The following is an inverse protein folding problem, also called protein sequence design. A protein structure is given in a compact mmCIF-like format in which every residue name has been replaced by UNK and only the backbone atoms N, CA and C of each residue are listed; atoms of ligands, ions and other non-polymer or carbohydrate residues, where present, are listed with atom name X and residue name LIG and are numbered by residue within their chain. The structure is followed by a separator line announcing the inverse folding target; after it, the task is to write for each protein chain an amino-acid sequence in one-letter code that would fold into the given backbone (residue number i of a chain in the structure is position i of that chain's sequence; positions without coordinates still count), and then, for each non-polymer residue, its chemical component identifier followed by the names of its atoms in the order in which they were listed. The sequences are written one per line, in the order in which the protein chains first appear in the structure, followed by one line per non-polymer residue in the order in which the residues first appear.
data_IF_712339191932
#
_entry.id   IF_712339191932
#
_cell.length_a   1.000
_cell.length_b   1.000
_cell.length_c   1.000
_cell.angle_alpha   90.00
_cell.angle_beta   90.00
_cell.angle_gamma   90.00
#
_symmetry.space_group_name_H-M   'P 1'
#
loop_
_entity.id
_entity.type
_entity.pdbx_description
1 polymer ?
#
# COMPACT_ATOMS: atom_id res chain seq x y z
N UNK A 1 -8.79 0.95 21.07
CA UNK A 1 -7.72 0.92 20.29
C UNK A 1 -8.40 0.62 18.78
N UNK A 2 -8.50 0.92 17.59
CA UNK A 2 -8.51 0.67 16.06
C UNK A 2 -6.98 0.41 15.65
N UNK A 3 -7.27 -0.72 15.33
CA UNK A 3 -6.01 -1.99 14.58
C UNK A 3 -6.16 -1.38 13.15
N UNK A 4 -6.69 -0.74 12.30
CA UNK A 4 -6.58 -0.43 10.70
C UNK A 4 -5.52 0.06 9.97
N UNK A 5 -5.48 0.11 8.66
CA UNK A 5 -4.30 0.80 7.87
C UNK A 5 -5.14 1.72 7.24
N UNK A 6 -6.03 2.66 8.36
CA UNK A 6 -6.51 3.58 7.99
C UNK A 6 -6.16 4.70 8.57
N UNK A 7 -6.06 5.88 7.76
CA UNK A 7 -5.14 7.11 8.68
C UNK A 7 -6.26 8.06 8.91
N UNK A 8 -6.41 7.96 10.20
CA UNK A 8 -7.37 8.70 11.08
C UNK A 8 -8.66 8.08 12.02
N UNK A 9 -8.17 6.37 12.19
CA UNK A 9 -8.46 5.47 12.31
C UNK A 9 -9.26 5.75 13.99
N UNK A 10 -8.50 6.67 15.04
CA UNK A 10 -8.79 7.26 16.00
C UNK A 10 -10.23 8.32 15.95
N UNK A 11 -10.10 8.99 15.12
CA UNK A 11 -11.32 10.09 14.84
C UNK A 11 -12.41 9.35 14.47
N UNK A 12 -12.07 8.38 13.89
CA UNK A 12 -13.37 7.75 12.54
C UNK A 12 -13.98 6.89 14.31
N UNK A 13 -13.16 5.98 14.66
CA UNK A 13 -13.99 5.32 15.91
C UNK A 13 -14.55 6.15 16.89
N UNK A 14 -13.81 7.50 17.74
CA UNK A 14 -14.36 8.22 18.40
C UNK A 14 -15.99 8.82 18.12
N UNK A 15 -15.85 9.14 16.53
CA UNK A 15 -17.11 9.62 15.60
C UNK A 15 -18.22 8.59 15.52
N UNK A 16 -17.86 7.30 15.21
CA UNK A 16 -19.00 6.65 15.33
C UNK A 16 -19.18 5.57 16.73
N UNK A 17 -18.60 5.69 17.73
CA UNK A 17 -19.02 5.99 19.29
C UNK A 17 -19.86 6.89 19.69
N UNK A 18 -19.61 8.43 19.31
CA UNK A 18 -20.25 9.14 19.87
C UNK A 18 -21.47 9.84 19.02
N UNK A 19 -21.51 9.03 17.70
CA UNK A 19 -22.99 8.90 16.82
C UNK A 19 -23.88 7.34 17.14
N UNK A 20 -23.58 6.46 17.91
CA UNK A 20 -24.06 5.43 18.95
C UNK A 20 -24.98 5.43 19.76
N UNK A 21 -24.73 6.32 20.56
CA UNK A 21 -24.61 6.54 22.24
C UNK A 21 -25.88 7.84 22.12
N UNK A 22 -26.38 7.80 23.42
CA UNK A 22 -27.68 9.40 23.56
C UNK A 22 -26.61 10.34 23.92
N UNK A 23 -27.27 11.23 23.97
CA UNK A 23 -26.46 12.65 24.44
C UNK A 23 -25.84 12.65 25.94
N UNK A 24 -26.67 12.24 26.91
CA UNK A 24 -25.91 12.35 27.98
C UNK A 24 -25.34 10.99 28.23
N UNK A 25 -25.00 9.68 27.57
CA UNK A 25 -23.87 8.71 27.12
C UNK A 25 -22.36 9.47 26.93
N UNK A 26 -22.50 10.35 25.70
CA UNK A 26 -21.82 10.68 25.02
C UNK A 26 -21.03 11.54 25.62
N UNK A 27 -21.78 12.45 26.86
CA UNK A 27 -20.82 13.22 27.85
C UNK A 27 -19.91 12.15 28.70
N UNK A 28 -20.64 11.14 29.06
CA UNK A 28 -19.47 9.89 29.71
C UNK A 28 -18.70 9.55 28.42
N UNK A 29 -18.68 9.69 27.51
CA UNK A 29 -18.09 8.42 26.94
C UNK A 29 -16.59 10.02 26.60
N UNK A 30 -16.97 10.72 26.35
CA UNK A 30 -16.04 12.34 26.66
C UNK A 30 -14.82 12.31 27.02
N UNK A 31 -15.58 11.96 28.53
CA UNK A 31 -15.08 12.55 29.93
C UNK A 31 -14.36 11.17 30.03
N UNK A 32 -14.63 9.95 30.26
CA UNK A 32 -13.60 8.77 30.70
C UNK A 32 -13.47 7.61 29.33
N UNK A 33 -13.80 8.02 28.38
CA UNK A 33 -13.53 6.84 26.85
C UNK A 33 -12.30 7.89 26.35
N UNK A 34 -11.16 6.52 26.35
CA UNK A 34 -9.77 7.02 25.61
C UNK A 34 -9.88 5.98 23.72
N UNK A 35 -9.60 7.20 23.67
CA UNK A 35 -9.87 6.33 21.69
C UNK A 35 -8.42 6.45 20.73
N UNK A 36 -7.53 5.37 20.71
CA UNK A 36 -6.58 5.16 20.41
C UNK A 36 -6.88 4.84 19.06
N UNK A 37 -4.89 4.57 18.18
CA UNK A 37 -4.78 3.57 16.96
C UNK A 37 -3.65 2.65 17.28
N UNK A 38 -3.78 1.53 16.30
CA UNK A 38 -2.69 0.97 16.73
C UNK A 38 -2.26 0.26 15.33
N UNK A 39 -0.65 0.25 15.28
CA UNK A 39 0.00 -0.73 14.32
C UNK A 39 0.60 -1.62 14.33
N UNK A 40 0.29 -2.55 13.58
CA UNK A 40 1.22 -4.00 13.63
C UNK A 40 2.08 -3.84 12.37
N UNK A 41 3.50 -4.58 12.38
CA UNK A 41 4.55 -4.81 11.06
C UNK A 41 3.91 -6.02 10.73
N UNK A 42 3.95 -6.53 11.47
CA UNK A 42 3.27 -8.28 10.38
C UNK A 42 3.15 -8.56 9.01
N UNK A 43 3.26 -9.20 8.57
CA UNK A 43 2.75 -9.75 7.62
C UNK A 43 1.60 -11.19 7.74
N UNK A 44 0.43 -11.03 7.32
CA UNK A 44 -0.22 -12.51 7.64
C UNK A 44 -0.65 -12.69 6.16
N UNK A 45 -0.74 -14.02 6.23
CA UNK A 45 -0.79 -14.70 4.98
C UNK A 45 -2.07 -15.62 5.33
N UNK A 46 -2.63 -15.55 3.90
CA UNK A 46 -4.06 -16.50 4.35
C UNK A 46 -4.05 -17.85 5.25
N UNK A 47 -4.93 -18.16 5.91
CA UNK A 47 -5.08 -19.25 6.80
C UNK A 47 -5.30 -20.40 6.03
N UNK A 48 -4.68 -21.25 6.48
CA UNK A 48 -5.48 -22.70 6.26
C UNK A 48 -5.68 -23.79 7.27
N UNK A 49 -6.72 -24.90 6.72
CA UNK A 49 -7.43 -25.77 7.57
C UNK A 49 -6.47 -26.68 7.75
N UNK A 50 -5.85 -26.86 8.72
CA UNK A 50 -4.55 -28.28 9.34
C UNK A 50 -5.46 -28.84 10.10
N UNK A 51 -5.98 -30.25 10.33
CA UNK A 51 -6.57 -30.85 11.55
C UNK A 51 -7.71 -30.04 11.82
N UNK A 52 -8.25 -29.44 11.59
CA UNK A 52 -9.53 -29.16 11.94
C UNK A 52 -9.17 -27.86 12.88
N UNK A 53 -7.64 -27.42 12.67
CA UNK A 53 -7.45 -25.80 13.13
C UNK A 53 -6.97 -25.04 12.05
N UNK A 54 -7.65 -23.35 12.38
CA UNK A 54 -6.96 -22.40 11.03
C UNK A 54 -5.77 -21.85 11.65
N UNK A 55 -4.43 -22.29 10.70
CA UNK A 55 -3.44 -22.09 10.87
C UNK A 55 -3.30 -20.90 9.83
N UNK A 56 -2.34 -19.99 10.38
CA UNK A 56 -2.03 -18.62 9.70
C UNK A 56 -0.69 -18.39 9.57
N UNK A 57 -0.45 -18.65 8.19
CA UNK A 57 1.34 -17.87 8.38
C UNK A 57 1.50 -16.93 8.28
N UNK A 58 2.56 -16.49 9.12
CA UNK A 58 3.39 -15.02 8.80
C UNK A 58 4.67 -14.40 9.35
N UNK A 59 5.29 -13.51 9.21
CA UNK A 59 6.39 -13.04 9.62
C UNK A 59 6.85 -13.21 10.84
N UNK A 60 8.17 -13.01 11.37
CA UNK A 60 8.24 -13.22 12.82
C UNK A 60 8.18 -12.06 13.11
N UNK A 61 7.90 -11.03 12.76
CA UNK A 61 7.62 -9.51 13.17
C UNK A 61 6.21 -9.72 14.07
N UNK A 62 6.36 -9.06 15.14
CA UNK A 62 4.80 -8.94 16.14
C UNK A 62 5.23 -7.62 16.67
N UNK A 63 5.77 -6.45 16.41
CA UNK A 63 5.85 -4.89 16.92
C UNK A 63 4.48 -4.77 17.01
N UNK A 64 3.78 -4.25 17.91
CA UNK A 64 2.58 -3.34 18.13
C UNK A 64 2.96 -1.82 19.10
N UNK A 65 2.57 -1.05 17.71
CA UNK A 65 2.80 0.34 18.24
C UNK A 65 1.38 0.92 18.30
N UNK A 66 0.85 1.61 19.40
CA UNK A 66 -0.12 2.32 20.05
C UNK A 66 0.42 3.79 20.05
N UNK A 67 -0.70 4.54 19.39
CA UNK A 67 -0.83 6.11 19.54
C UNK A 67 -0.78 6.83 20.85
N UNK A 68 -0.26 7.17 21.55
CA UNK A 68 -0.22 8.01 22.75
C UNK A 68 -1.59 8.46 23.08
N UNK A 69 -1.21 9.19 21.81
CA UNK A 69 -2.42 10.07 21.80
C UNK A 69 -4.01 9.81 21.78
N UNK A 70 -4.85 10.60 22.93
CA UNK A 70 -6.19 9.99 23.05
C UNK A 70 -6.37 8.92 24.29
N UNK A 71 -5.37 8.39 24.63
CA UNK A 71 -5.34 7.33 25.86
C UNK A 71 -5.57 7.75 26.83
N UNK A 72 -6.63 7.87 27.42
CA UNK A 72 -6.88 7.78 29.07
C UNK A 72 -6.53 7.00 30.11
N UNK A 73 -6.23 7.30 31.31
CA UNK A 73 -5.29 6.40 32.65
C UNK A 73 -4.46 5.60 31.97
N UNK A 74 -3.90 5.33 33.14
CA UNK A 74 -2.71 3.91 33.24
C UNK A 74 -2.73 3.02 31.84
N UNK A 75 -2.12 2.93 31.34
CA UNK A 75 -1.73 1.30 30.26
C UNK A 75 -0.61 0.37 31.37
N UNK A 76 -1.12 -0.86 31.29
CA UNK A 76 -0.57 -1.92 32.14
C UNK A 76 0.71 -2.19 31.02
N UNK A 77 1.55 -2.55 32.01
CA UNK A 77 3.15 -2.81 31.33
C UNK A 77 2.81 -4.35 30.06
N UNK A 78 3.18 -3.48 28.83
CA UNK A 78 2.78 -5.05 27.71
C UNK A 78 4.05 -5.31 26.86
N UNK A 79 4.68 -6.50 27.12
CA UNK A 79 5.89 -6.66 26.55
C UNK A 79 5.32 -6.74 25.04
N UNK A 80 6.88 -6.25 24.37
CA UNK A 80 6.44 -5.95 22.79
C UNK A 80 5.28 -4.88 22.25
N UNK A 81 5.04 -4.13 22.56
CA UNK A 81 4.13 -3.26 22.48
C UNK A 81 5.18 -1.53 22.92
N UNK A 82 5.02 -0.78 21.73
CA UNK A 82 5.38 0.57 22.00
C UNK A 82 4.71 1.03 21.88
N UNK A 83 4.58 2.04 22.63
CA UNK A 83 3.84 3.16 23.21
C UNK A 83 4.39 4.53 22.44
N UNK A 84 3.56 5.34 21.47
CA UNK A 84 4.69 7.11 21.26
C UNK A 84 3.51 8.00 20.67
N UNK A 85 3.99 8.81 21.37
CA UNK A 85 3.38 10.23 20.12
C UNK A 85 3.59 10.31 19.20
N UNK A 86 4.72 9.79 18.08
CA UNK A 86 5.26 9.87 17.00
C UNK A 86 4.06 8.83 15.98
N UNK A 87 3.32 8.29 16.20
CA UNK A 87 2.50 7.59 15.94
C UNK A 87 2.26 7.89 14.19
N UNK A 88 1.68 9.20 13.87
CA UNK A 88 1.50 9.77 12.22
C UNK A 88 2.98 9.14 11.07
N UNK A 89 3.82 9.75 11.81
CA UNK A 89 5.53 9.35 11.25
C UNK A 89 5.79 7.94 11.31
N UNK A 90 5.31 6.74 12.19
CA UNK A 90 5.37 5.53 11.72
C UNK A 90 4.27 4.89 11.28
N UNK A 91 3.28 5.35 11.31
CA UNK A 91 2.21 4.90 9.90
C UNK A 91 2.89 5.12 8.90
N UNK A 92 2.98 6.19 8.19
CA UNK A 92 3.85 6.94 6.85
C UNK A 92 5.04 6.26 6.92
N UNK A 93 5.86 6.08 7.82
CA UNK A 93 7.40 5.04 7.10
C UNK A 93 6.86 3.80 7.14
N UNK A 94 6.02 3.07 7.47
CA UNK A 94 5.53 2.03 7.13
C UNK A 94 4.58 1.57 5.64
N UNK A 95 3.88 2.82 5.60
CA UNK A 95 3.28 2.75 4.53
C UNK A 95 4.39 3.06 3.36
N UNK A 96 4.87 3.69 3.18
CA UNK A 96 5.66 4.26 1.94
C UNK A 96 7.14 3.38 2.12
N UNK A 97 7.78 2.45 3.00
CA UNK A 97 8.60 1.45 2.94
C UNK A 97 7.80 0.24 2.63
N UNK A 98 7.24 -0.53 3.50
CA UNK A 98 7.02 -1.98 3.87
C UNK A 98 5.99 -2.24 2.46
N UNK A 99 4.75 -1.42 2.51
CA UNK A 99 3.38 -1.44 1.78
C UNK A 99 3.68 -0.90 0.81
N UNK A 100 4.39 -0.13 0.20
CA UNK A 100 4.59 0.61 -1.41
C UNK A 100 5.43 -0.23 -1.55
N UNK A 101 6.42 -0.78 -1.05
CA UNK A 101 7.09 -2.28 -1.47
C UNK A 101 6.98 -3.09 -1.82
N UNK A 102 5.86 -3.45 -1.15
CA UNK A 102 5.44 -4.87 -1.71
C UNK A 102 4.10 -4.52 -2.85
N UNK A 103 3.22 -3.35 -2.84
CA UNK A 103 2.50 -2.72 -3.82
C UNK A 103 3.26 -2.56 -5.18
N UNK A 104 4.39 -2.44 -5.39
CA UNK A 104 5.04 -2.23 -6.16
C UNK A 104 5.43 -3.90 -6.88
N UNK A 105 6.22 -4.87 -5.90
CA UNK A 105 6.19 -5.86 -6.36
C UNK A 105 5.08 -6.68 -6.79
N UNK A 106 3.99 -6.62 -6.80
CA UNK A 106 2.58 -6.71 -6.74
C UNK A 106 2.26 -6.50 -8.58
N UNK A 107 2.26 -5.35 -8.67
CA UNK A 107 1.52 -4.60 -9.48
C UNK A 107 2.89 -4.85 -10.82
N UNK A 108 3.86 -3.67 -10.67
CA UNK A 108 4.85 -4.49 -11.82
C UNK A 108 5.42 -5.91 -12.01
N UNK A 109 5.02 -6.94 -11.25
CA UNK A 109 5.08 -8.17 -11.04
C UNK A 109 4.17 -8.52 -12.22
N UNK A 110 2.66 -8.29 -11.69
CA UNK A 110 1.95 -8.37 -12.12
C UNK A 110 1.79 -8.04 -14.13
N UNK A 111 2.47 -7.38 -14.21
CA UNK A 111 2.67 -7.21 -16.27
C UNK A 111 3.32 -7.84 -16.34
N UNK A 112 4.70 -8.80 -15.38
CA UNK A 112 5.55 -9.78 -16.17
C UNK A 112 5.14 -10.80 -15.85
N UNK A 113 3.43 -11.16 -15.23
CA UNK A 113 3.31 -12.56 -15.40
C UNK A 113 3.53 -12.93 -14.07
N UNK A 114 4.16 -12.77 -12.97
CA UNK A 114 4.83 -13.45 -11.62
C UNK A 114 3.44 -13.64 -10.88
N UNK A 115 3.55 -15.07 -10.37
CA UNK A 115 2.52 -15.60 -9.03
C UNK A 115 2.44 -15.53 -7.97
N UNK A 116 4.23 -14.86 -7.69
CA UNK A 116 4.27 -14.45 -5.99
C UNK A 116 4.85 -13.74 -6.05
N UNK A 117 5.08 -12.67 -5.05
CA UNK A 117 5.80 -11.68 -4.76
C UNK A 117 6.93 -11.73 -4.81
N UNK A 118 7.67 -12.78 -4.49
CA UNK A 118 9.32 -13.26 -4.32
C UNK A 118 9.57 -13.45 -5.27
N UNK A 119 8.71 -14.03 -6.42
CA UNK A 119 9.05 -14.10 -8.28
C UNK A 119 9.50 -12.51 -8.72
N UNK A 120 8.59 -11.63 -8.25
CA UNK A 120 8.68 -10.51 -8.55
C UNK A 120 10.35 -9.22 -8.21
N UNK A 121 10.73 -9.90 -6.75
CA UNK A 121 11.29 -10.00 -6.15
C UNK A 121 12.87 -9.73 -6.60
N UNK A 122 12.37 -11.33 -7.72
CA UNK A 122 13.79 -12.22 -8.21
C UNK A 122 13.68 -11.88 -9.45
N UNK A 123 12.59 -11.10 -9.75
CA UNK A 123 12.65 -10.75 -11.72
C UNK A 123 13.81 -9.80 -12.20
N UNK A 124 14.46 -9.95 -13.52
CA UNK A 124 15.49 -9.26 -14.01
C UNK A 124 15.29 -7.84 -14.14
N UNK A 125 14.05 -8.05 -14.90
CA UNK A 125 13.53 -6.04 -15.38
C UNK A 125 12.34 -5.80 -14.09
N UNK A 126 12.18 -6.93 -13.30
CA UNK A 126 11.31 -5.82 -11.96
C UNK A 126 12.10 -5.42 -10.72
N UNK A 127 13.20 -6.09 -10.28
CA UNK A 127 13.56 -6.24 -9.01
C UNK A 127 14.76 -4.84 -8.68
N UNK A 128 15.00 -4.27 -10.33
CA UNK A 128 15.77 -3.03 -10.14
C UNK A 128 14.78 -2.00 -9.96
N UNK A 129 13.80 -1.84 -10.36
CA UNK A 129 12.39 -0.90 -10.49
C UNK A 129 11.89 -0.81 -9.18
N UNK A 130 11.85 -2.02 -8.61
CA UNK A 130 11.46 -2.02 -7.51
C UNK A 130 12.04 -1.12 -6.36
N UNK A 131 13.56 -1.40 -5.99
CA UNK A 131 14.64 -1.08 -5.52
C UNK A 131 14.93 0.59 -5.66
N UNK A 132 14.72 0.75 -7.21
CA UNK A 132 14.58 2.49 -7.52
C UNK A 132 13.55 2.97 -6.69
N UNK A 133 12.19 2.37 -6.50
CA UNK A 133 11.50 3.20 -6.18
C UNK A 133 10.80 3.40 -4.71
N UNK A 134 11.85 2.27 -3.93
CA UNK A 134 12.04 1.88 -2.80
C UNK A 134 13.44 3.30 -2.36
N UNK A 135 14.10 3.43 -3.41
CA UNK A 135 14.74 4.46 -2.54
C UNK A 135 14.49 5.96 -2.55
N UNK A 136 13.24 6.13 -4.17
CA UNK A 136 13.28 7.28 -4.38
C UNK A 136 11.70 7.92 -2.81
N UNK A 137 11.40 6.87 -2.44
CA UNK A 137 10.59 6.91 -1.23
C UNK A 137 11.14 6.68 0.10
N UNK A 138 12.52 6.11 0.50
CA UNK A 138 13.26 6.36 1.43
C UNK A 138 13.61 7.90 1.17
N UNK A 139 14.25 8.34 0.62
CA UNK A 139 14.18 9.99 0.22
C UNK A 139 13.85 10.95 0.62
N UNK A 140 12.51 10.72 -0.10
CA UNK A 140 11.23 11.63 0.73
C UNK A 140 11.15 11.36 2.55
N UNK A 141 11.06 10.15 2.84
CA UNK A 141 10.90 9.92 4.04
C UNK A 141 11.83 10.72 5.12
N UNK A 142 12.99 10.39 4.72
CA UNK A 142 14.44 11.12 5.48
C UNK A 142 14.04 12.65 5.45
N UNK A 143 13.89 13.06 4.19
CA UNK A 143 13.86 14.78 4.11
C UNK A 143 12.36 14.84 5.31
N UNK A 144 11.27 14.20 4.95
CA UNK A 144 10.15 14.79 5.79
C UNK A 144 10.21 14.05 7.58
N UNK A 145 11.29 13.19 7.50
CA UNK A 145 11.72 12.63 8.56
C UNK A 145 13.05 12.61 9.31
N UNK A 146 13.25 13.68 9.48
CA UNK A 146 15.40 13.88 9.21
C UNK A 146 15.83 12.71 10.80
N UNK A 147 15.23 13.11 12.06
CA UNK A 147 15.26 12.22 13.30
C UNK A 147 15.01 11.03 13.06
N UNK A 148 14.38 10.14 11.80
CA UNK A 148 14.20 8.87 11.69
C UNK A 148 15.12 8.16 10.56
N UNK A 149 16.05 8.68 10.24
CA UNK A 149 16.85 8.44 9.08
C UNK A 149 17.10 6.66 9.46
N UNK A 150 17.99 6.82 10.17
CA UNK A 150 18.40 5.25 10.45
C UNK A 150 17.45 4.14 10.33
N UNK A 151 16.28 4.33 11.27
CA UNK A 151 15.03 3.88 11.37
C UNK A 151 14.28 3.35 9.93
N UNK A 152 14.57 4.48 9.26
CA UNK A 152 13.60 4.67 7.67
C UNK A 152 14.57 3.65 6.53
N UNK A 153 16.07 3.44 7.00
CA UNK A 153 16.93 2.99 6.46
C UNK A 153 17.02 1.03 6.86
N UNK A 154 16.33 0.94 7.91
CA UNK A 154 15.93 -0.03 8.66
C UNK A 154 14.76 -1.15 8.34
N UNK A 155 13.67 0.13 8.16
CA UNK A 155 12.38 -0.12 7.25
C UNK A 155 12.85 -0.57 6.05
N UNK A 156 13.55 -0.02 4.97
CA UNK A 156 13.42 -0.61 3.79
C UNK A 156 14.20 -1.44 3.27
N UNK A 157 15.40 -1.97 4.19
CA UNK A 157 16.05 -3.08 3.76
C UNK A 157 14.98 -4.46 4.80
N UNK A 158 14.39 -4.60 5.82
CA UNK A 158 13.57 -5.57 5.76
C UNK A 158 12.47 -5.42 4.73
N UNK A 159 11.58 -4.37 3.99
CA UNK A 159 10.54 -4.53 2.89
C UNK A 159 11.23 -5.62 1.72
N UNK A 160 12.63 -5.26 1.73
CA UNK A 160 13.37 -5.96 0.63
C UNK A 160 13.18 -7.46 0.87
N UNK A 161 13.96 -7.66 2.24
CA UNK A 161 13.77 -8.99 3.01
C UNK A 161 12.61 -9.85 2.78
N UNK A 162 11.17 -8.89 2.86
CA UNK A 162 10.26 -9.46 2.82
C UNK A 162 9.70 -9.68 2.20
N UNK A 163 9.77 -9.68 0.67
CA UNK A 163 9.32 -9.24 -0.63
C UNK A 163 9.86 -10.43 -1.16
N UNK A 164 11.15 -11.16 -0.63
CA UNK A 164 11.98 -11.85 -1.57
C UNK A 164 12.02 -13.31 -0.67
N UNK A 165 11.14 -13.11 0.82
CA UNK A 165 10.82 -14.18 1.55
C UNK A 165 9.95 -15.79 0.60
N UNK A 166 10.45 -16.41 0.26
CA UNK A 166 9.35 -17.71 -0.50
C UNK A 166 8.69 -18.12 0.66
N UNK A 167 9.17 -18.35 1.86
CA UNK A 167 8.73 -19.17 2.55
C UNK A 167 6.73 -18.73 3.12
N UNK A 168 6.89 -16.88 2.72
CA UNK A 168 5.47 -16.71 3.01
C UNK A 168 4.41 -16.69 2.04
N UNK A 169 5.02 -17.28 0.59
CA UNK A 169 3.87 -17.79 -0.50
C UNK A 169 3.11 -16.50 -0.54
N UNK A 170 3.39 -15.56 -0.67
CA UNK A 170 2.59 -14.36 -0.63
C UNK A 170 2.05 -14.05 -2.21
N UNK A 171 0.76 -13.69 -2.72
CA UNK A 171 0.73 -13.85 -3.54
C UNK A 171 0.07 -12.68 -4.24
N UNK A 172 0.90 -12.46 -5.70
CA UNK A 172 0.54 -11.06 -6.82
C UNK A 172 -0.90 -10.57 -6.32
N UNK A 173 -1.74 -11.69 -6.44
CA UNK A 173 -3.16 -11.07 -6.16
C UNK A 173 -3.78 -10.40 -4.75
N UNK A 174 -3.56 -11.39 -3.96
CA UNK A 174 -3.93 -10.61 -2.44
C UNK A 174 -3.38 -9.65 -1.99
N UNK A 175 -1.93 -9.34 -2.85
CA UNK A 175 -1.15 -7.68 -2.48
C UNK A 175 -2.05 -7.05 -3.29
N UNK A 176 -1.83 -6.89 -4.35
CA UNK A 176 -2.84 -6.05 -5.75
C UNK A 176 -4.11 -5.84 -5.37
N UNK A 177 -4.93 -6.76 -4.64
CA UNK A 177 -6.08 -6.30 -3.95
C UNK A 177 -7.10 -4.96 -4.09
N UNK A 178 -7.90 -4.46 -4.56
CA UNK A 178 -8.37 -3.38 -4.45
C UNK A 178 -7.34 -1.92 -4.76
N UNK A 179 -6.84 -2.12 -6.35
CA UNK A 179 -6.07 -1.13 -6.28
C UNK A 179 -6.44 0.47 -6.12
N UNK A 180 -8.20 0.82 -6.13
CA UNK A 180 -8.50 2.14 -6.20
C UNK A 180 -7.75 2.55 -4.64
N UNK A 181 -7.78 1.53 -3.50
CA UNK A 181 -7.54 2.23 -2.15
C UNK A 181 -6.25 2.31 -2.41
N UNK A 182 -5.15 1.75 -2.75
CA UNK A 182 -3.46 1.68 -3.00
C UNK A 182 -3.26 3.01 -4.00
N UNK A 183 -4.44 3.60 -4.54
CA UNK A 183 -3.83 4.54 -5.45
C UNK A 183 -4.46 5.82 -4.89
N UNK A 184 -5.17 6.03 -3.65
CA UNK A 184 -5.20 7.29 -3.07
C UNK A 184 -4.12 7.98 -2.39
N UNK A 185 -4.72 9.60 -2.73
CA UNK A 185 -3.47 10.14 -2.26
C UNK A 185 -2.63 10.46 -1.30
N UNK A 186 -3.58 9.49 0.15
CA UNK A 186 -3.05 9.01 1.13
C UNK A 186 -2.55 7.70 1.65
N UNK A 187 -2.42 7.19 0.29
CA UNK A 187 -1.82 5.46 0.65
C UNK A 187 -0.73 5.37 -0.12
N UNK A 188 0.09 4.37 -0.13
CA UNK A 188 1.34 3.68 -0.44
C UNK A 188 1.76 3.89 -1.16
N UNK A 189 1.52 4.32 -3.04
CA UNK A 189 1.50 4.95 -3.91
C UNK A 189 1.92 5.91 -4.34
N UNK A 190 0.80 6.71 -4.09
CA UNK A 190 0.45 8.53 -4.65
C UNK A 190 1.08 8.82 -3.65
N UNK A 191 0.65 8.24 -2.75
CA UNK A 191 1.25 9.07 -1.22
C UNK A 191 2.70 9.54 -0.98
N UNK A 192 3.69 8.33 -1.31
CA UNK A 192 4.70 7.94 -1.56
C UNK A 192 5.51 9.30 -2.64
N UNK A 193 4.83 9.25 -4.06
CA UNK A 193 5.04 9.61 -4.98
C UNK A 193 4.61 11.47 -4.23
N UNK A 194 3.81 11.75 -3.54
CA UNK A 194 3.32 12.99 -3.46
C UNK A 194 4.29 13.89 -2.17
N UNK A 195 4.86 12.94 -1.60
CA UNK A 195 5.99 13.21 -0.62
C UNK A 195 7.52 13.31 -1.08
N UNK A 196 7.22 13.25 -2.09
CA UNK A 196 8.84 12.65 -3.14
C UNK A 196 8.97 14.40 -3.40
N UNK A 197 7.58 14.66 -4.03
CA UNK A 197 6.92 15.79 -5.03
C UNK A 197 7.28 17.05 -3.73
N UNK A 198 6.96 16.84 -2.72
CA UNK A 198 6.61 18.08 -1.81
C UNK A 198 8.58 18.51 -1.46
N UNK A 199 9.16 17.38 -1.41
CA UNK A 199 10.32 17.22 -1.30
C UNK A 199 11.21 18.12 -2.16
N UNK A 200 10.96 18.46 -3.47
CA UNK A 200 11.36 18.20 -5.28
C UNK A 200 12.30 17.31 -5.16
N UNK A 201 11.76 15.78 -4.70
CA UNK A 201 12.70 15.11 -4.86
C UNK A 201 12.42 13.35 -6.14
N UNK A 202 12.97 13.26 -6.54
CA UNK A 202 12.58 12.41 -7.76
C UNK A 202 11.66 10.95 -7.36
N UNK A 203 10.98 10.66 -8.65
CA UNK A 203 9.70 9.87 -8.03
C UNK A 203 9.12 8.69 -9.57
N UNK A 204 10.25 9.26 -10.62
CA UNK A 204 9.63 8.14 -11.48
C UNK A 204 9.66 6.93 -11.35
N UNK A 205 10.39 6.44 -10.76
CA UNK A 205 9.58 4.74 -10.35
C UNK A 205 9.24 4.55 -9.58
N UNK A 206 8.42 5.29 -8.94
CA UNK A 206 7.30 5.31 -8.09
C UNK A 206 6.12 5.68 -9.22
N UNK A 207 6.08 6.44 -10.27
CA UNK A 207 5.09 6.62 -11.24
C UNK A 207 5.66 5.29 -11.91
N UNK A 208 5.94 4.34 -12.04
CA UNK A 208 6.45 2.83 -12.95
C UNK A 208 5.01 2.36 -12.12
N UNK A 209 5.26 2.17 -10.61
CA UNK A 209 4.42 1.25 -10.10
C UNK A 209 3.08 2.02 -10.03
N UNK A 210 2.74 3.00 -9.52
CA UNK A 210 1.40 3.73 -9.96
C UNK A 210 0.34 3.68 -11.28
N UNK A 211 1.45 3.86 -12.23
CA UNK A 211 1.25 3.14 -13.97
C UNK A 211 0.77 1.68 -13.79
N UNK A 212 1.71 1.01 -13.23
CA UNK A 212 1.20 -0.91 -13.53
C UNK A 212 -0.32 -0.78 -12.22
N UNK A 213 -0.32 -0.14 -11.62
CA UNK A 213 -1.68 -0.20 -10.23
C UNK A 213 -2.88 -0.39 -11.17
N UNK A 214 -2.68 1.12 -12.22
CA UNK A 214 -4.16 1.10 -12.86
C UNK A 214 -4.01 0.66 -13.84
N UNK A 215 -2.87 -0.50 -14.77
CA UNK A 215 -3.37 -0.82 -15.23
C UNK A 215 -3.67 -2.51 -15.12
N UNK A 216 -3.63 -3.15 -13.48
CA UNK A 216 -4.32 -3.77 -13.30
C UNK A 216 -5.21 -4.21 -13.17
N UNK A 217 -5.69 -5.68 -13.86
CA UNK A 217 -6.95 -5.94 -14.71
C UNK A 217 -7.47 -7.39 -14.41
N UNK A 218 -7.23 -7.86 -12.91
CA UNK A 218 -7.66 -9.03 -12.64
C UNK A 218 -9.39 -8.93 -12.54
N UNK A 219 -9.77 -10.49 -12.83
CA UNK A 219 -11.18 -10.76 -13.21
C UNK A 219 -11.99 -11.18 -12.01
N UNK A 220 -11.17 -11.28 -11.13
CA UNK A 220 -11.27 -11.88 -9.71
C UNK A 220 -11.61 -10.48 -8.56
N UNK A 221 -11.14 -9.50 -9.05
CA UNK A 221 -10.95 -8.37 -8.03
C UNK A 221 -12.10 -7.57 -8.90
N UNK A 222 -13.03 -7.14 -7.69
CA UNK A 222 -14.03 -6.19 -8.74
C UNK A 222 -13.88 -5.04 -8.50
N UNK A 223 -13.05 -4.30 -7.28
CA UNK A 223 -12.19 -3.10 -7.52
C UNK A 223 -11.28 -2.70 -8.72
N UNK A 224 -10.81 -3.82 -9.09
CA UNK A 224 -9.78 -3.91 -10.40
C UNK A 224 -11.00 -3.73 -11.67
N UNK A 225 -11.67 -4.45 -11.90
CA UNK A 225 -12.99 -4.61 -12.95
C UNK A 225 -13.54 -2.75 -12.88
N UNK A 226 -13.71 -2.55 -11.80
CA UNK A 226 -14.32 -1.12 -11.72
C UNK A 226 -13.61 0.26 -12.06
N UNK A 227 -12.16 0.14 -11.53
CA UNK A 227 -11.38 0.51 -12.42
C UNK A 227 -11.13 0.40 -13.95
N UNK A 228 -10.86 -0.64 -14.21
CA UNK A 228 -10.62 -0.85 -15.59
C UNK A 228 -12.19 -0.35 -16.48
N UNK A 229 -13.12 -0.71 -15.85
CA UNK A 229 -14.41 0.32 -16.79
C UNK A 229 -14.11 1.85 -16.68
N UNK A 230 -14.18 1.96 -15.50
CA UNK A 230 -14.16 3.70 -15.37
C UNK A 230 -12.73 4.33 -16.50
N UNK A 231 -11.76 3.12 -16.68
CA UNK A 231 -10.78 4.23 -17.42
C UNK A 231 -10.69 3.82 -18.63
N UNK A 232 -12.08 2.99 -19.36
CA UNK A 232 -12.42 2.65 -20.59
C UNK A 232 -13.33 3.54 -21.33
N UNK A 233 -13.86 4.13 -19.83
CA UNK A 233 -15.01 5.22 -20.16
C UNK A 233 -15.18 6.50 -19.90
N UNK A 234 -14.08 6.74 -19.28
CA UNK A 234 -14.17 8.57 -18.40
C UNK A 234 -12.40 8.60 -18.72
N UNK A 235 -11.82 7.53 -18.98
CA UNK A 235 -10.60 7.67 -19.19
C UNK A 235 -9.82 7.87 -17.85
N UNK A 236 -7.86 7.63 -18.46
CA UNK A 236 -7.28 7.67 -17.27
C UNK A 236 -7.35 9.07 -15.87
N UNK A 237 -7.57 9.85 -16.76
CA UNK A 237 -7.06 11.45 -16.06
C UNK A 237 -9.00 11.44 -15.01
N UNK A 238 -9.44 10.82 -15.08
CA UNK A 238 -10.87 10.68 -13.94
C UNK A 238 -10.55 9.66 -12.65
N UNK A 239 -9.60 9.00 -12.88
CA UNK A 239 -9.20 8.32 -12.09
C UNK A 239 -7.84 8.90 -11.04
N UNK A 240 -7.38 9.25 -12.11
CA UNK A 240 -5.66 10.41 -11.46
C UNK A 240 -6.39 11.41 -10.54
N UNK A 241 -7.92 12.14 -11.18
CA UNK A 241 -8.54 13.58 -10.00
C UNK A 241 -9.06 12.35 -8.90
N UNK A 242 -10.06 11.51 -9.11
CA UNK A 242 -11.27 11.42 -8.32
C UNK A 242 -10.41 10.05 -7.13
N UNK A 243 -10.16 9.13 -7.55
CA UNK A 243 -9.36 8.48 -6.78
C UNK A 243 -7.27 8.79 -6.10
N UNK A 244 -6.89 9.40 -7.21
CA UNK A 244 -5.26 9.65 -6.58
C UNK A 244 -5.52 11.28 -6.20
N UNK A 245 -6.42 11.96 -6.15
CA UNK A 245 -6.53 13.32 -5.84
C UNK A 245 -5.31 14.21 -6.96
N UNK A 246 -5.27 13.94 -7.39
CA UNK A 246 -4.76 14.75 -8.95
C UNK A 246 -4.96 15.50 -10.11
N UNK A 247 -4.44 16.92 -9.68
CA UNK A 247 -5.69 17.84 -11.10
C UNK A 247 -4.73 17.15 -12.37
N UNK A 248 -5.23 16.89 -13.50
CA UNK A 248 -4.61 16.88 -14.99
C UNK A 248 -3.73 17.80 -15.14
N UNK A 249 -3.60 18.83 -14.77
CA UNK A 249 -2.09 20.29 -15.04
C UNK A 249 -0.95 19.74 -14.46
N UNK A 250 -1.04 18.95 -12.81
CA UNK A 250 -0.22 18.66 -11.84
C UNK A 250 0.75 17.69 -12.48
N UNK A 251 2.04 18.18 -12.35
CA UNK A 251 3.33 17.39 -13.19
C UNK A 251 3.34 16.00 -12.59
N UNK A 252 3.01 15.48 -11.38
CA UNK A 252 2.78 14.21 -11.18
C UNK A 252 2.07 13.47 -11.93
N UNK A 253 0.85 13.84 -12.23
CA UNK A 253 -0.08 13.40 -12.78
C UNK A 253 -0.01 13.44 -14.07
N UNK A 254 0.91 14.02 -14.70
CA UNK A 254 1.61 13.89 -16.20
C UNK A 254 2.55 12.85 -16.39
N UNK A 255 3.49 12.63 -15.16
CA UNK A 255 4.15 11.72 -15.76
C UNK A 255 3.87 10.30 -15.42
N UNK A 256 2.71 10.33 -14.30
CA UNK A 256 2.02 8.61 -14.29
C UNK A 256 1.32 8.56 -14.96
N UNK A 257 0.51 9.30 -16.47
CA UNK A 257 -0.30 9.13 -17.39
C UNK A 257 0.57 8.93 -18.26
N UNK A 258 2.07 9.19 -18.48
CA UNK A 258 3.09 9.06 -19.46
C UNK A 258 3.39 7.94 -19.32
N UNK A 259 3.53 7.27 -18.14
CA UNK A 259 4.32 5.71 -17.76
C UNK A 259 3.04 4.93 -18.18
N UNK A 260 1.80 4.93 -17.80
CA UNK A 260 0.71 4.15 -18.18
C UNK A 260 0.69 4.30 -19.76
N UNK A 261 0.40 5.06 -20.25
CA UNK A 261 0.31 5.21 -22.14
C UNK A 261 1.57 4.03 -22.80
N UNK A 262 2.56 4.28 -21.96
CA UNK A 262 3.69 3.64 -22.73
C UNK A 262 3.70 1.48 -22.27
N UNK A 263 2.92 1.50 -20.72
CA UNK A 263 2.63 0.18 -20.39
C UNK A 263 1.53 -0.57 -21.31
N UNK A 264 0.43 0.40 -21.82
CA UNK A 264 -0.42 -0.27 -22.07
C UNK A 264 -0.25 -0.44 -23.52
N UNK A 265 0.58 0.50 -24.46
CA UNK A 265 0.74 0.48 -26.30
C UNK A 265 1.55 -1.06 -25.94
N UNK A 266 2.83 -1.22 -24.70
CA UNK A 266 3.63 -2.08 -24.72
C UNK A 266 2.47 -3.75 -24.53
N UNK A 267 1.52 -3.72 -23.66
CA UNK A 267 0.45 -4.86 -23.50
C UNK A 267 -0.14 -4.82 -25.00
N UNK A 268 -0.88 -3.97 -25.95
CA UNK A 268 -1.47 -4.46 -27.08
C UNK A 268 -0.60 -5.10 -27.87
N UNK A 269 0.94 -4.06 -28.18
CA UNK A 269 1.57 -5.48 -28.92
C UNK A 269 2.08 -7.03 -28.81
N UNK A 270 1.88 -7.27 -27.17
CA UNK A 270 2.31 -8.49 -27.24
C UNK A 270 0.82 -9.62 -27.04
N UNK A 271 -0.45 -8.65 -26.93
CA UNK A 271 -1.51 -9.06 -27.05
C UNK A 271 -2.08 -9.69 -29.12
N UNK A 272 -1.25 -9.13 -29.77
CA UNK A 272 -1.63 -9.10 -31.13
C UNK A 272 -0.65 -10.21 -31.70
N UNK A 273 0.45 -10.09 -31.26
CA UNK A 273 1.50 -11.39 -31.38
C UNK A 273 1.41 -12.55 -30.91
N UNK A 274 0.52 -12.96 -30.09
CA UNK A 274 -0.20 -14.40 -29.34
C UNK A 274 -1.14 -14.63 -30.02
N UNK A 275 -2.37 -13.83 -30.62
CA UNK A 275 -3.25 -14.17 -31.35
C UNK A 275 -2.89 -14.47 -32.56
N UNK A 276 -1.74 -14.04 -33.04
CA UNK A 276 -0.79 -14.64 -34.69
C UNK A 276 -0.86 -15.97 -34.91
N UNK A 277 -0.08 -16.83 -33.61
CA UNK A 277 0.36 -18.33 -33.46
C UNK A 277 -0.79 -18.95 -33.28
N UNK A 278 -1.88 -18.82 -33.24
CA UNK A 278 -3.29 -19.90 -32.82
C UNK A 278 -4.23 -19.97 -33.96
N UNK A 279 -3.63 -19.58 -35.18
CA UNK A 279 -4.50 -19.66 -36.15
C UNK A 279 -4.16 -20.53 -37.61
N UNK A 280 -3.21 -21.97 -36.95
CA UNK A 280 -2.59 -23.05 -37.65
C UNK A 280 -2.68 -24.20 -37.22
N UNK A 281 -4.17 -24.82 -36.87
CA UNK A 281 -4.14 -26.20 -36.59
C UNK A 281 -5.74 -26.24 -36.33
N UNK A 282 -5.92 -26.79 -37.67
CA UNK A 282 -7.48 -27.30 -38.19
C UNK A 282 -7.21 -28.34 -38.90
#
# INVERSE_FOLDING_TARGET
IGSENLPGVRSYLHHQVLNAVSPEKAEIVERAGGFSAALTRRIMTGGIMEDGELIFSGDEDYDLIIDSCGLKGELPYLEDVTITDEFPAMVTRKLFTINCTQAMAAYIGYTKGCRFIHEAAMHPEVAPLIRKALAEAQAALKAEFPHHSEAIEKDAAEALSRIANVKLADTIRRVAKNPRRKLSSRERLVGAALLAERHKLPNDNLCIGIAAALAYDDVEDTHALGLRHDISFHGVDKILTEDCGLLPYDPLAKRIKGKWNSLVKSSSSHRYGAAAFNSKEW
#
